data_IF_927829445897
#
_entry.id   IF_927829445897
#
_cell.length_a   1.000
_cell.length_b   1.000
_cell.length_c   1.000
_cell.angle_alpha   90.00
_cell.angle_beta   90.00
_cell.angle_gamma   90.00
#
_symmetry.space_group_name_H-M   'P 1'
#
loop_
_entity.id
_entity.type
_entity.pdbx_description
1 polymer ?
#
# COMPACT_ATOMS: atom_id res chain seq x y z
N UNK A 1 59.56 -27.32 -41.66
CA UNK A 1 59.82 -25.74 -42.62
C UNK A 1 58.64 -25.22 -42.23
N UNK A 2 58.66 -23.93 -41.30
CA UNK A 2 58.45 -22.61 -41.74
C UNK A 2 56.28 -22.77 -41.87
N UNK A 3 55.69 -22.09 -41.74
CA UNK A 3 55.61 -20.66 -40.66
C UNK A 3 54.62 -20.09 -41.09
N UNK A 4 53.94 -19.36 -40.37
CA UNK A 4 52.84 -18.33 -39.73
C UNK A 4 51.83 -17.76 -40.46
N UNK A 5 50.29 -17.29 -40.52
CA UNK A 5 50.19 -16.24 -39.69
C UNK A 5 48.71 -16.80 -39.32
N UNK A 6 47.86 -16.17 -37.74
CA UNK A 6 47.40 -14.96 -37.02
C UNK A 6 46.61 -14.30 -38.25
N UNK A 7 44.87 -14.59 -37.75
CA UNK A 7 44.09 -13.81 -37.13
C UNK A 7 42.82 -14.47 -37.10
N UNK A 8 42.58 -14.31 -35.51
CA UNK A 8 40.99 -14.39 -35.32
C UNK A 8 40.42 -13.62 -35.76
N UNK A 9 38.81 -14.11 -36.35
CA UNK A 9 37.92 -13.23 -36.50
C UNK A 9 37.19 -12.26 -36.01
N UNK A 10 37.59 -11.14 -35.93
CA UNK A 10 37.06 -9.80 -34.76
C UNK A 10 35.33 -10.04 -35.05
N UNK A 11 34.77 -10.03 -34.01
CA UNK A 11 33.55 -9.85 -33.83
C UNK A 11 33.56 -8.22 -33.14
N UNK A 12 33.74 -7.31 -33.93
CA UNK A 12 33.02 -6.07 -33.59
C UNK A 12 32.49 -6.41 -32.19
N UNK A 13 32.96 -6.17 -30.82
CA UNK A 13 32.41 -6.15 -29.44
C UNK A 13 31.87 -4.85 -29.84
N UNK A 14 30.53 -4.88 -29.55
CA UNK A 14 30.18 -3.73 -29.60
C UNK A 14 29.48 -3.41 -27.88
N UNK A 15 30.21 -2.05 -27.20
CA UNK A 15 30.25 -2.12 -26.06
C UNK A 15 28.74 -1.95 -25.78
N UNK A 16 28.75 -2.90 -24.61
CA UNK A 16 27.06 -2.56 -24.27
C UNK A 16 27.05 -1.48 -22.74
N UNK A 17 26.65 -0.45 -23.41
CA UNK A 17 26.57 0.65 -23.05
C UNK A 17 25.45 0.60 -21.71
N UNK A 18 26.43 0.14 -20.65
CA UNK A 18 26.34 0.25 -19.04
C UNK A 18 25.58 1.65 -18.99
N UNK A 19 24.37 1.95 -18.82
CA UNK A 19 23.22 2.24 -18.34
C UNK A 19 23.99 2.43 -16.62
N UNK A 20 24.69 3.82 -16.60
CA UNK A 20 25.26 3.68 -15.53
C UNK A 20 24.32 4.38 -14.64
N UNK A 21 23.57 3.44 -13.63
CA UNK A 21 22.66 4.05 -12.71
C UNK A 21 22.86 5.13 -11.88
N UNK A 22 21.99 6.34 -11.96
CA UNK A 22 22.05 7.34 -11.61
C UNK A 22 22.78 6.77 -9.71
N UNK A 23 23.68 6.62 -8.84
CA UNK A 23 24.33 6.36 -7.81
C UNK A 23 23.12 7.31 -6.80
N UNK A 24 22.19 7.17 -6.80
CA UNK A 24 21.59 8.63 -5.42
C UNK A 24 19.98 7.96 -5.02
N UNK A 25 19.54 6.83 -5.64
CA UNK A 25 18.14 6.40 -5.77
C UNK A 25 17.93 5.51 -4.26
N UNK A 26 17.65 6.17 -2.94
CA UNK A 26 17.12 5.12 -1.92
C UNK A 26 16.76 4.25 -1.88
N UNK A 27 17.01 3.26 -1.65
CA UNK A 27 16.28 1.57 -2.34
C UNK A 27 14.37 2.28 -1.26
N UNK A 28 14.49 2.79 0.18
CA UNK A 28 13.12 2.94 0.47
C UNK A 28 12.10 3.88 -0.45
N UNK A 29 12.96 4.59 -0.88
CA UNK A 29 11.90 5.64 -1.80
C UNK A 29 10.78 5.03 -2.86
N UNK A 30 11.73 3.98 -3.21
CA UNK A 30 10.87 3.42 -4.78
C UNK A 30 9.41 2.57 -4.32
N UNK A 31 9.92 1.66 -3.13
CA UNK A 31 8.76 0.86 -1.99
C UNK A 31 7.88 1.87 -1.89
N UNK A 32 8.28 3.03 -1.63
CA UNK A 32 6.76 3.84 -1.00
C UNK A 32 6.38 4.52 -1.63
N UNK A 33 6.84 5.40 -3.59
CA UNK A 33 6.19 5.28 -4.60
C UNK A 33 4.94 4.50 -4.56
N UNK A 34 5.48 3.28 -4.99
CA UNK A 34 4.42 2.13 -5.52
C UNK A 34 3.71 1.49 -4.42
N UNK A 35 3.92 2.01 -3.26
CA UNK A 35 2.95 1.57 -1.98
C UNK A 35 1.91 2.54 -2.43
N UNK A 36 2.15 3.93 -2.14
CA UNK A 36 1.03 5.08 -2.34
C UNK A 36 0.40 4.78 -4.15
N UNK A 37 0.81 4.29 -5.33
CA UNK A 37 -0.09 3.85 -5.97
C UNK A 37 -1.26 2.78 -5.85
N UNK A 38 -0.27 1.76 -5.34
CA UNK A 38 -1.24 0.76 -4.69
C UNK A 38 -2.63 0.88 -4.12
N UNK A 39 -2.53 1.72 -3.09
CA UNK A 39 -3.29 2.59 -2.16
C UNK A 39 -4.20 3.27 -3.04
N UNK A 40 -3.56 4.39 -4.04
CA UNK A 40 -4.81 5.40 -4.56
C UNK A 40 -5.63 4.23 -5.69
N UNK A 41 -5.19 3.34 -6.07
CA UNK A 41 -6.06 1.97 -7.05
C UNK A 41 -6.69 1.43 -6.14
N UNK A 42 -6.62 0.55 -5.11
CA UNK A 42 -7.38 0.34 -4.01
C UNK A 42 -8.54 1.13 -3.31
N UNK A 43 -8.29 2.24 -3.22
CA UNK A 43 -9.29 3.54 -3.13
C UNK A 43 -10.28 3.72 -4.34
N UNK A 44 -9.93 3.41 -5.58
CA UNK A 44 -10.62 4.07 -7.34
C UNK A 44 -11.51 2.43 -7.11
N UNK A 45 -10.88 1.24 -6.62
CA UNK A 45 -11.34 0.03 -6.87
C UNK A 45 -12.72 -0.09 -5.66
N UNK A 46 -12.58 0.68 -4.44
CA UNK A 46 -13.54 0.70 -3.32
C UNK A 46 -14.74 1.79 -4.31
N UNK A 47 -14.33 2.53 -4.71
CA UNK A 47 -15.36 3.77 -5.45
C UNK A 47 -16.38 2.95 -6.24
N UNK A 48 -15.82 1.87 -7.09
CA UNK A 48 -16.26 1.57 -8.17
C UNK A 48 -17.03 0.32 -7.49
N UNK A 49 -17.07 -0.06 -6.43
CA UNK A 49 -17.42 -1.29 -5.39
C UNK A 49 -18.94 -0.35 -4.96
N UNK A 50 -18.77 0.83 -4.35
CA UNK A 50 -19.44 1.79 -3.64
C UNK A 50 -20.53 2.28 -4.78
N UNK A 51 -19.89 2.53 -5.68
CA UNK A 51 -21.39 3.03 -7.00
C UNK A 51 -22.09 1.74 -7.38
N UNK A 52 -21.40 0.58 -8.16
CA UNK A 52 -21.82 -0.90 -7.71
C UNK A 52 -23.39 -0.71 -6.75
N UNK A 53 -22.90 -0.83 -5.79
CA UNK A 53 -23.60 -0.63 -4.37
C UNK A 53 -25.08 0.44 -4.94
N UNK A 54 -24.26 1.64 -4.92
CA UNK A 54 -25.58 2.61 -5.51
C UNK A 54 -26.41 2.68 -6.34
N UNK A 55 -26.05 2.23 -7.59
CA UNK A 55 -26.63 1.86 -8.70
C UNK A 55 -27.78 0.43 -8.48
N UNK A 56 -27.38 -0.29 -7.69
CA UNK A 56 -28.16 -1.12 -7.87
C UNK A 56 -29.21 -0.92 -6.29
N UNK A 57 -29.33 -0.10 -5.62
CA UNK A 57 -29.84 0.35 -4.69
C UNK A 57 -30.93 1.20 -5.34
N UNK A 58 -30.58 2.15 -6.33
CA UNK A 58 -31.28 3.33 -6.88
C UNK A 58 -32.52 1.92 -7.56
N UNK A 59 -32.04 0.90 -7.97
CA UNK A 59 -32.91 0.16 -8.68
C UNK A 59 -33.91 -0.52 -8.26
N UNK A 60 -33.77 -1.03 -7.09
CA UNK A 60 -34.25 -1.62 -5.80
C UNK A 60 -35.59 -0.77 -5.79
N UNK A 61 -35.94 0.67 -5.39
CA UNK A 61 -36.68 1.35 -5.66
C UNK A 61 -37.71 1.18 -6.85
N UNK A 62 -36.97 0.73 -8.03
CA UNK A 62 -38.40 0.55 -8.68
C UNK A 62 -39.36 -0.52 -8.99
N UNK A 63 -40.50 -0.08 -8.94
CA UNK A 63 -41.56 -1.05 -8.77
C UNK A 63 -41.21 -2.29 -9.56
N UNK A 64 -41.48 -3.54 -9.51
CA UNK A 64 -41.29 -4.33 -10.78
C UNK A 64 -42.15 -4.44 -11.67
N UNK A 65 -41.83 -4.29 -12.75
CA UNK A 65 -43.34 -4.52 -13.72
C UNK A 65 -43.43 -5.43 -13.47
N UNK A 66 -45.06 -5.26 -13.11
CA UNK A 66 -45.92 -6.72 -13.84
C UNK A 66 -45.38 -7.50 -14.77
N UNK A 67 -45.45 -7.01 -15.68
CA UNK A 67 -45.46 -7.43 -17.62
C UNK A 67 -44.02 -7.37 -17.97
N UNK A 68 -43.07 -6.61 -17.33
CA UNK A 68 -41.75 -7.06 -18.06
C UNK A 68 -41.13 -8.03 -16.85
N UNK A 69 -41.27 -9.31 -17.32
CA UNK A 69 -41.19 -10.49 -15.91
C UNK A 69 -40.04 -10.19 -15.85
N UNK A 70 -39.68 -10.17 -14.46
CA UNK A 70 -38.13 -9.92 -13.92
C UNK A 70 -37.11 -11.47 -13.76
N UNK A 71 -36.61 -12.05 -15.07
CA UNK A 71 -36.60 -13.43 -15.65
C UNK A 71 -35.11 -12.99 -15.02
N UNK A 72 -34.51 -14.76 -15.12
CA UNK A 72 -33.04 -14.44 -14.59
C UNK A 72 -31.90 -13.50 -15.56
N UNK A 73 -32.34 -13.55 -16.85
CA UNK A 73 -31.39 -13.14 -18.45
C UNK A 73 -31.81 -11.21 -17.74
N UNK A 74 -32.63 -10.67 -16.99
CA UNK A 74 -32.65 -9.55 -16.82
C UNK A 74 -31.14 -9.04 -15.45
N UNK A 75 -32.00 -10.30 -14.89
CA UNK A 75 -30.89 -10.20 -13.34
C UNK A 75 -28.97 -10.06 -13.88
N UNK A 76 -28.92 -10.67 -14.82
CA UNK A 76 -27.58 -11.08 -15.35
C UNK A 76 -27.13 -9.60 -15.95
N UNK A 77 -28.06 -9.39 -16.99
CA UNK A 77 -27.91 -8.07 -18.00
C UNK A 77 -27.81 -6.82 -17.03
N UNK A 78 -28.34 -6.69 -15.79
CA UNK A 78 -28.34 -5.78 -15.17
C UNK A 78 -26.98 -6.07 -14.11
N UNK A 79 -26.52 -6.93 -13.86
CA UNK A 79 -25.39 -7.19 -13.12
C UNK A 79 -24.25 -6.68 -13.75
N UNK A 80 -24.18 -7.16 -15.16
CA UNK A 80 -23.06 -7.16 -16.02
C UNK A 80 -23.38 -5.37 -16.16
N UNK A 81 -24.01 -4.71 -16.53
CA UNK A 81 -24.56 -3.09 -16.89
C UNK A 81 -23.93 -2.26 -15.74
N UNK A 82 -24.37 -2.87 -14.48
CA UNK A 82 -23.73 -2.20 -13.51
C UNK A 82 -22.08 -1.99 -12.90
N UNK A 83 -22.00 -3.19 -13.42
CA UNK A 83 -20.64 -3.75 -13.11
C UNK A 83 -19.86 -2.85 -14.12
N UNK A 84 -20.30 -2.54 -15.34
CA UNK A 84 -18.97 -1.86 -16.29
C UNK A 84 -19.33 -0.21 -16.15
N UNK A 85 -20.62 0.25 -16.03
CA UNK A 85 -21.08 1.52 -15.39
C UNK A 85 -20.45 1.86 -14.43
N UNK A 86 -20.01 1.05 -13.28
CA UNK A 86 -19.23 1.57 -12.18
C UNK A 86 -17.96 1.62 -11.99
N UNK A 87 -17.58 1.06 -12.95
CA UNK A 87 -16.15 0.98 -13.68
C UNK A 87 -15.64 1.96 -14.70
N UNK A 88 -16.59 2.41 -15.14
CA UNK A 88 -16.82 3.61 -16.11
C UNK A 88 -16.74 4.80 -15.44
N UNK A 89 -17.87 4.90 -14.32
CA UNK A 89 -17.91 6.50 -13.79
C UNK A 89 -16.68 6.01 -12.83
N UNK A 90 -16.15 5.43 -12.29
CA UNK A 90 -15.19 5.43 -11.59
C UNK A 90 -13.84 6.25 -11.85
N UNK A 91 -13.62 5.62 -13.84
CA UNK A 91 -12.46 6.04 -14.10
C UNK A 91 -12.61 7.93 -14.99
N UNK A 92 -13.84 7.92 -15.18
CA UNK A 92 -14.14 9.03 -16.01
C UNK A 92 -14.66 10.38 -15.19
N UNK A 93 -15.58 10.35 -14.24
CA UNK A 93 -15.99 10.86 -13.37
C UNK A 93 -15.69 10.98 -12.20
N UNK A 94 -14.74 10.64 -11.22
CA UNK A 94 -15.16 10.01 -9.73
C UNK A 94 -15.66 11.07 -8.62
N UNK A 95 -16.71 10.12 -7.96
CA UNK A 95 -17.58 11.24 -6.93
C UNK A 95 -16.34 11.70 -5.95
N UNK A 96 -14.98 11.39 -5.84
CA UNK A 96 -14.30 11.64 -5.22
C UNK A 96 -14.15 11.18 -3.67
N UNK A 97 -15.32 9.90 -3.19
CA UNK A 97 -14.60 9.43 -2.26
C UNK A 97 -13.37 8.51 -1.99
N UNK A 98 -12.73 8.11 -3.46
CA UNK A 98 -11.63 7.40 -3.85
C UNK A 98 -10.26 8.17 -2.70
N UNK A 99 -10.78 9.79 -3.27
CA UNK A 99 -9.17 10.31 -3.10
C UNK A 99 -9.74 10.94 -1.73
N UNK A 100 -10.67 11.30 -1.33
CA UNK A 100 -11.15 11.85 0.44
C UNK A 100 -10.08 10.53 1.38
N UNK A 101 -10.75 8.67 0.81
CA UNK A 101 -10.36 7.96 1.49
C UNK A 101 -8.76 8.02 1.26
N UNK A 102 -8.03 8.32 0.44
CA UNK A 102 -6.74 7.98 -0.34
C UNK A 102 -6.05 8.97 0.99
N UNK A 103 -6.31 10.78 1.16
CA UNK A 103 -5.69 11.17 1.60
C UNK A 103 -5.68 11.06 3.30
N UNK A 104 -6.53 10.19 3.45
CA UNK A 104 -6.60 9.97 5.36
C UNK A 104 -5.81 8.64 5.50
N UNK A 105 -6.10 7.84 4.41
CA UNK A 105 -5.01 6.76 4.25
C UNK A 105 -3.22 6.90 4.44
N UNK A 106 -3.20 8.20 3.84
CA UNK A 106 -1.62 8.32 3.53
C UNK A 106 -1.69 8.71 4.43
N UNK A 107 -2.22 9.75 5.35
CA UNK A 107 -1.60 10.32 6.25
C UNK A 107 -1.48 9.35 7.07
N UNK A 108 -2.50 8.26 7.84
CA UNK A 108 -2.38 7.32 8.66
C UNK A 108 -1.09 6.40 8.14
N UNK A 109 -0.60 6.12 7.43
CA UNK A 109 0.59 5.58 6.99
C UNK A 109 1.93 5.98 6.77
N UNK A 110 1.90 7.30 6.66
CA UNK A 110 2.58 7.90 6.74
C UNK A 110 3.24 8.19 8.31
N UNK A 111 2.26 8.56 9.88
CA UNK A 111 2.29 8.33 10.62
C UNK A 111 2.76 7.08 11.18
N UNK A 112 2.62 6.38 11.02
CA UNK A 112 2.77 5.06 11.32
C UNK A 112 3.93 4.66 10.83
N UNK A 113 4.30 5.10 9.76
CA UNK A 113 5.90 4.80 9.17
C UNK A 113 6.93 5.46 10.68
N UNK A 114 6.57 6.94 10.98
CA UNK A 114 7.72 7.14 12.36
C UNK A 114 7.36 7.05 13.14
N UNK A 115 6.40 6.07 13.71
CA UNK A 115 6.59 5.46 14.78
C UNK A 115 7.59 3.79 14.60
N UNK A 116 7.49 3.77 13.68
CA UNK A 116 8.35 2.32 13.67
C UNK A 116 10.19 2.92 13.13
N UNK A 117 10.15 3.49 12.73
CA UNK A 117 11.67 4.62 12.80
C UNK A 117 12.22 4.99 13.98
N UNK A 118 11.54 5.36 15.11
CA UNK A 118 11.63 5.69 16.00
C UNK A 118 11.66 4.74 17.08
N UNK A 119 11.35 3.23 17.40
CA UNK A 119 11.45 2.38 18.02
C UNK A 119 12.54 1.45 17.27
N UNK A 120 12.90 1.90 16.10
CA UNK A 120 14.50 1.31 15.76
C UNK A 120 15.46 1.96 16.22
N UNK A 121 15.41 3.15 17.06
CA UNK A 121 16.65 4.58 17.34
C UNK A 121 17.33 4.00 19.00
N UNK A 122 16.16 3.41 19.51
CA UNK A 122 15.91 2.54 21.44
C UNK A 122 16.69 1.06 20.78
N UNK A 123 18.46 1.00 20.22
CA UNK A 123 19.32 -0.56 20.17
C UNK A 123 19.00 -0.56 21.82
N UNK A 124 18.51 -1.84 21.89
CA UNK A 124 18.85 -2.43 23.72
C UNK A 124 20.31 -2.15 24.24
N UNK A 125 20.03 -1.16 25.03
CA UNK A 125 21.50 -1.04 26.03
C UNK A 125 22.50 -2.41 26.11
N UNK A 126 23.71 -2.32 25.69
CA UNK A 126 24.07 -4.32 25.33
C UNK A 126 24.27 -3.81 26.61
N UNK A 127 23.82 -4.92 27.56
CA UNK A 127 24.14 -5.66 29.17
C UNK A 127 25.28 -6.04 29.52
N UNK A 128 26.18 -4.68 30.02
CA UNK A 128 26.99 -4.78 30.75
C UNK A 128 26.88 -5.57 32.06
N UNK A 129 27.40 -5.73 32.75
CA UNK A 129 27.44 -6.66 34.41
C UNK A 129 26.62 -5.56 35.07
N UNK A 130 25.58 -6.10 35.43
CA UNK A 130 24.61 -5.32 36.18
C UNK A 130 25.50 -5.38 37.74
N UNK A 131 26.42 -4.31 38.01
CA UNK A 131 27.09 -4.00 39.28
C UNK A 131 26.07 -3.34 40.25
N UNK A 132 25.29 -3.96 40.92
CA UNK A 132 24.71 -3.57 42.03
C UNK A 132 25.13 -2.28 42.86
N UNK A 133 24.61 -1.45 42.14
CA UNK A 133 24.95 0.08 43.04
C UNK A 133 23.88 0.38 43.90
N UNK A 134 24.28 0.47 45.58
CA UNK A 134 23.15 0.59 45.87
C UNK A 134 22.40 1.78 45.73
N UNK A 135 21.08 1.49 45.96
CA UNK A 135 20.47 2.82 45.71
C UNK A 135 20.41 3.60 47.53
N UNK A 136 20.04 4.29 48.25
CA UNK A 136 19.65 4.56 48.98
C UNK A 136 18.67 4.32 49.48
N UNK A 137 18.26 3.80 50.01
CA UNK A 137 16.97 3.50 51.08
C UNK A 137 16.36 5.07 51.83
N UNK A 138 15.01 5.65 51.05
CA UNK A 138 14.65 6.49 51.52
C UNK A 138 13.99 6.07 52.84
N UNK A 139 14.47 6.10 54.37
CA UNK A 139 13.95 5.87 55.36
C UNK A 139 12.23 6.24 55.96
N UNK A 140 11.61 7.31 55.23
CA UNK A 140 10.72 7.93 55.05
C UNK A 140 9.76 7.95 54.67
N UNK A 141 9.73 6.82 53.72
CA UNK A 141 8.30 6.30 52.90
C UNK A 141 7.43 5.38 54.12
N UNK A 142 6.85 6.12 55.23
CA UNK A 142 5.76 5.62 55.50
C UNK A 142 4.22 5.34 55.20
N UNK A 143 4.21 5.08 53.94
CA UNK A 143 3.07 4.42 52.82
C UNK A 143 3.21 2.98 53.12
N UNK A 144 3.28 2.73 54.93
CA UNK A 144 2.79 0.76 55.03
C UNK A 144 1.67 0.80 54.56
N UNK A 145 1.30 -0.14 54.04
CA UNK A 145 -0.36 -1.30 54.06
C UNK A 145 -0.88 -1.57 53.18
N UNK A 146 -0.66 -2.72 53.03
CA UNK A 146 -1.48 -4.00 52.39
C UNK A 146 -2.05 -4.21 51.32
N UNK A 147 -1.62 -5.03 50.40
CA UNK A 147 -1.78 -5.74 49.25
C UNK A 147 -2.94 -6.74 50.26
N UNK A 148 -4.35 -7.04 49.62
CA UNK A 148 -5.40 -7.61 49.65
C UNK A 148 -5.29 -7.53 47.88
#
# INVERSE_FOLDING_TARGET
MQLTRLLPEGREFFPIRRRTGNPGMNPNAVDSFARREKLKKACEDFEALFIYQLLKAMRSTLPKDKYLGGGIGQGVFFSLLDQHLSQKISQAEPLGIAEMLYRKLNQQVDRSSEIKGKARAISPVSGGPVERANYPVNRNDKSGGRIF
#
